data_IF_033505235452
#
_entry.id   IF_033505235452
#
_cell.length_a   1.000
_cell.length_b   1.000
_cell.length_c   1.000
_cell.angle_alpha   90.00
_cell.angle_beta   90.00
_cell.angle_gamma   90.00
#
_symmetry.space_group_name_H-M   'P 1'
#
loop_
_entity.id
_entity.type
_entity.pdbx_description
1 polymer ?
#
# COMPACT_ATOMS: atom_id res chain seq x y z
N UNK A 1 3.66 -0.42 -28.22
CA UNK A 1 1.96 -1.15 -28.02
C UNK A 1 1.61 -0.50 -26.51
N UNK A 2 0.45 -0.13 -26.07
CA UNK A 2 0.17 0.45 -24.50
C UNK A 2 0.70 0.22 -23.54
N UNK A 3 1.31 -1.34 -23.57
CA UNK A 3 1.84 -1.67 -22.42
C UNK A 3 3.15 -1.01 -22.26
N UNK A 4 3.83 -0.82 -23.76
CA UNK A 4 4.93 -0.50 -23.65
C UNK A 4 5.54 1.22 -23.00
N UNK A 5 3.90 1.79 -23.38
CA UNK A 5 3.85 2.92 -22.74
C UNK A 5 4.17 3.15 -21.53
N UNK A 6 2.85 2.68 -20.54
CA UNK A 6 3.42 2.46 -19.42
C UNK A 6 4.07 2.06 -18.44
N UNK A 7 5.25 1.21 -19.13
CA UNK A 7 6.30 0.74 -18.47
C UNK A 7 7.43 1.72 -18.41
N UNK A 8 6.83 2.59 -19.43
CA UNK A 8 8.42 4.20 -19.64
C UNK A 8 7.73 4.75 -18.51
N UNK A 9 6.68 5.35 -18.53
CA UNK A 9 5.46 6.05 -17.37
C UNK A 9 6.47 5.73 -16.21
N UNK A 10 5.81 4.46 -15.59
CA UNK A 10 6.69 3.65 -14.05
C UNK A 10 7.89 3.73 -14.37
N UNK A 11 8.93 3.72 -14.99
CA UNK A 11 10.47 4.52 -15.06
C UNK A 11 10.54 5.39 -15.03
N UNK A 12 9.76 6.20 -15.56
CA UNK A 12 9.84 7.92 -15.42
C UNK A 12 9.19 8.15 -13.93
N UNK A 13 8.10 7.89 -13.43
CA UNK A 13 7.98 7.97 -12.06
C UNK A 13 9.37 7.61 -10.90
N UNK A 14 9.75 6.30 -11.00
CA UNK A 14 10.53 5.68 -10.08
C UNK A 14 11.91 6.69 -9.92
N UNK A 15 12.24 7.18 -11.40
CA UNK A 15 13.35 8.34 -11.78
C UNK A 15 13.09 9.60 -10.61
N UNK A 16 11.70 10.00 -11.19
CA UNK A 16 11.53 11.21 -10.13
C UNK A 16 11.44 10.98 -8.82
N UNK A 17 11.00 10.28 -8.51
CA UNK A 17 10.79 9.20 -6.70
C UNK A 17 12.82 9.49 -5.86
N UNK A 18 13.22 8.84 -7.23
CA UNK A 18 14.75 8.90 -6.98
C UNK A 18 15.07 10.33 -6.48
N UNK A 19 14.80 11.04 -7.63
CA UNK A 19 15.39 12.33 -7.30
C UNK A 19 14.82 13.25 -6.38
N UNK A 20 13.95 13.43 -6.07
CA UNK A 20 13.36 13.91 -4.96
C UNK A 20 13.92 13.33 -3.55
N UNK A 21 14.21 11.88 -3.38
CA UNK A 21 15.04 11.75 -2.38
C UNK A 21 16.43 12.22 -2.48
N UNK A 22 17.03 12.32 -3.25
CA UNK A 22 18.27 13.19 -3.49
C UNK A 22 18.07 14.81 -2.17
N UNK A 23 17.05 15.79 -3.42
CA UNK A 23 17.13 16.66 -2.75
C UNK A 23 16.14 16.80 -1.58
N UNK A 24 15.68 16.07 -0.85
CA UNK A 24 15.32 16.00 0.30
C UNK A 24 16.26 15.88 1.13
N UNK A 25 17.33 15.26 1.02
CA UNK A 25 18.73 14.87 1.96
C UNK A 25 19.70 15.51 2.09
N UNK A 26 20.11 16.86 0.95
CA UNK A 26 20.61 18.20 1.03
C UNK A 26 22.13 17.37 0.81
N UNK A 27 23.37 18.46 0.72
CA UNK A 27 24.64 18.14 0.18
C UNK A 27 25.31 17.68 1.34
N UNK A 28 24.80 16.93 2.31
CA UNK A 28 25.65 16.96 2.93
C UNK A 28 26.30 15.42 2.88
N UNK A 29 27.91 15.44 3.40
CA UNK A 29 28.59 14.13 3.15
C UNK A 29 28.47 13.01 3.35
N UNK A 30 27.28 12.30 2.24
CA UNK A 30 27.20 10.61 3.07
C UNK A 30 26.38 10.82 2.84
N UNK A 31 25.16 11.93 3.10
CA UNK A 31 23.63 11.51 2.87
C UNK A 31 23.29 11.29 1.34
N UNK A 32 22.02 10.76 1.22
CA UNK A 32 21.29 10.62 -0.01
C UNK A 32 21.78 9.09 -1.03
N UNK A 33 22.40 8.52 0.02
CA UNK A 33 23.20 7.20 -0.72
C UNK A 33 21.75 5.89 -1.18
N UNK A 34 21.97 5.21 -2.01
CA UNK A 34 21.47 4.00 -2.71
C UNK A 34 20.97 3.34 -1.79
N UNK A 35 21.71 3.17 -0.81
CA UNK A 35 21.34 2.03 0.46
C UNK A 35 20.19 2.70 1.02
N UNK A 36 20.07 3.68 1.98
CA UNK A 36 19.06 4.86 2.40
C UNK A 36 17.87 4.85 1.46
N UNK A 37 17.99 5.25 -0.10
CA UNK A 37 16.29 5.04 -0.80
C UNK A 37 16.12 3.49 -0.82
N UNK A 38 17.12 3.06 -1.24
CA UNK A 38 16.58 1.20 -1.24
C UNK A 38 15.51 1.00 0.39
N UNK A 39 16.22 1.41 1.19
CA UNK A 39 15.87 1.07 2.78
C UNK A 39 14.49 2.17 2.44
N UNK A 40 14.10 3.04 2.31
CA UNK A 40 12.74 4.06 2.04
C UNK A 40 12.02 3.14 1.36
N UNK A 41 11.98 3.02 -0.11
CA UNK A 41 11.32 2.27 -0.67
C UNK A 41 10.80 1.05 -0.10
N UNK A 42 11.31 0.30 0.32
CA UNK A 42 11.28 -1.31 1.27
C UNK A 42 10.59 -1.33 1.93
N UNK A 43 10.35 0.54 2.69
CA UNK A 43 9.73 0.44 3.94
C UNK A 43 8.21 0.87 3.85
N UNK A 44 8.09 1.29 2.36
CA UNK A 44 6.68 1.68 2.07
C UNK A 44 5.68 1.19 2.28
N UNK A 45 4.38 1.12 2.76
CA UNK A 45 3.75 0.58 2.90
C UNK A 45 2.06 0.71 1.98
N UNK A 46 1.08 -0.40 1.80
CA UNK A 46 -0.05 -0.06 0.70
C UNK A 46 -0.90 1.01 1.64
N UNK A 47 -0.79 1.54 3.37
CA UNK A 47 -1.91 2.41 3.49
C UNK A 47 -1.19 3.62 4.02
N UNK A 48 0.12 3.94 3.27
CA UNK A 48 0.88 4.89 3.08
C UNK A 48 -0.12 5.53 2.16
N UNK A 49 -0.46 5.00 0.78
CA UNK A 49 -0.80 5.83 -0.09
C UNK A 49 -2.11 5.91 -0.09
N UNK A 50 -2.98 5.65 0.86
CA UNK A 50 -4.50 6.57 1.07
C UNK A 50 -4.40 7.53 1.05
N UNK A 51 -5.43 8.29 0.24
CA UNK A 51 -5.45 9.92 -0.09
C UNK A 51 -6.44 10.44 1.55
N UNK A 52 -5.87 11.60 1.83
CA UNK A 52 -6.18 12.00 2.84
C UNK A 52 -7.52 12.96 2.21
N UNK A 53 -8.57 13.08 3.13
CA UNK A 53 -10.28 13.10 2.70
C UNK A 53 -10.05 14.90 2.43
N UNK A 54 -9.27 15.85 2.61
CA UNK A 54 -8.77 17.24 2.71
C UNK A 54 -7.93 17.17 1.19
N UNK A 55 -7.29 16.08 0.34
CA UNK A 55 -6.22 17.08 -0.10
C UNK A 55 -6.49 17.25 -1.58
N UNK A 56 -7.24 16.52 -2.57
CA UNK A 56 -8.05 16.58 -3.52
C UNK A 56 -9.29 16.69 -3.83
N UNK A 57 -10.32 16.97 -3.18
CA UNK A 57 -11.69 17.22 -3.74
C UNK A 57 -12.38 16.17 -3.83
N UNK A 58 -11.85 15.11 -4.49
CA UNK A 58 -12.58 13.78 -5.35
C UNK A 58 -12.40 12.77 -4.26
N UNK A 59 -13.70 12.31 -3.40
CA UNK A 59 -13.60 11.17 -3.05
C UNK A 59 -13.56 9.95 -3.64
N UNK A 60 -12.40 9.32 -3.10
CA UNK A 60 -12.34 7.80 -3.80
C UNK A 60 -12.71 6.79 -2.86
N UNK A 61 -13.02 5.91 -3.95
CA UNK A 61 -13.50 4.70 -2.79
C UNK A 61 -12.13 3.92 -2.41
N UNK A 62 -11.50 3.31 -1.57
CA UNK A 62 -10.74 2.81 -0.92
C UNK A 62 -10.72 1.14 -0.68
N UNK A 63 -10.08 0.26 -2.12
CA UNK A 63 -10.05 -1.02 -1.98
C UNK A 63 -9.01 -1.64 -1.12
N UNK A 64 -9.15 -2.45 -0.09
CA UNK A 64 -8.30 -2.83 0.75
C UNK A 64 -8.75 -4.22 1.52
N UNK A 65 -7.33 -5.21 1.64
CA UNK A 65 -7.77 -6.42 2.60
C UNK A 65 -8.03 -5.98 4.01
N UNK A 66 -8.73 -7.22 4.49
CA UNK A 66 -8.70 -6.77 5.79
C UNK A 66 -7.77 -6.51 7.24
N UNK A 67 -6.47 -7.21 6.46
CA UNK A 67 -5.28 -7.37 7.19
C UNK A 67 -4.85 -5.72 7.07
N UNK A 68 -5.09 -5.64 5.96
CA UNK A 68 -4.23 -4.36 5.67
C UNK A 68 -5.31 -2.80 6.14
N UNK A 69 -6.56 -3.08 6.80
CA UNK A 69 -7.42 -1.85 7.16
C UNK A 69 -7.40 -1.83 9.06
N UNK A 70 -6.24 -2.64 9.57
CA UNK A 70 -5.74 -2.95 10.74
C UNK A 70 -5.31 -1.52 11.62
N UNK A 71 -6.23 -0.58 12.42
CA UNK A 71 -5.60 0.76 13.13
C UNK A 71 -6.36 2.19 12.04
N UNK A 72 -6.95 1.56 10.59
CA UNK A 72 -7.70 2.87 10.07
C UNK A 72 -9.10 3.03 10.76
N UNK A 73 -9.71 4.00 10.51
CA UNK A 73 -11.28 3.95 10.86
C UNK A 73 -11.71 4.48 9.31
N UNK A 74 -13.21 4.52 8.95
CA UNK A 74 -13.63 5.17 8.12
C UNK A 74 -15.24 5.20 8.90
N UNK A 75 -15.72 6.54 8.30
CA UNK A 75 -17.48 6.62 8.29
C UNK A 75 -17.87 5.59 7.98
N UNK A 76 -17.62 4.91 6.66
CA UNK A 76 -18.71 3.88 5.88
C UNK A 76 -17.36 2.78 5.54
N UNK A 77 -17.76 1.53 5.83
CA UNK A 77 -17.08 0.22 5.28
C UNK A 77 -18.50 -0.38 4.87
N UNK A 78 -17.80 -1.16 3.45
CA UNK A 78 -18.29 -2.20 3.07
C UNK A 78 -17.56 -3.53 3.12
N UNK A 79 -17.96 -4.63 4.14
CA UNK A 79 -17.50 -6.29 4.14
C UNK A 79 -18.35 -6.65 2.82
N UNK A 80 -17.00 -7.41 2.12
CA UNK A 80 -17.67 -8.21 0.96
C UNK A 80 -16.70 -10.09 1.36
N UNK A 81 -17.76 -10.65 0.02
CA UNK A 81 -17.25 -12.13 0.46
C UNK A 81 -17.13 -12.79 1.22
N UNK A 82 -17.85 -12.44 2.77
CA UNK A 82 -18.38 -12.76 4.08
C UNK A 82 -19.58 -13.96 3.54
N UNK A 83 -18.87 -15.50 3.20
CA UNK A 83 -19.06 -16.62 2.63
C UNK A 83 -17.90 -17.49 3.57
N UNK A 84 -18.75 -18.73 3.82
CA UNK A 84 -17.58 -20.03 4.20
C UNK A 84 -16.40 -20.15 3.10
N UNK A 85 -15.54 -20.73 3.22
CA UNK A 85 -14.72 -20.65 2.17
C UNK A 85 -13.82 -19.63 1.37
N UNK A 86 -14.46 -18.46 1.66
CA UNK A 86 -13.87 -16.86 1.25
C UNK A 86 -13.52 -16.09 2.54
N UNK A 87 -14.73 -16.17 3.28
CA UNK A 87 -14.18 -15.54 5.24
C UNK A 87 -15.16 -16.32 6.13
N UNK A 88 -15.14 -17.30 6.77
CA UNK A 88 -13.43 -17.79 7.09
C UNK A 88 -12.99 -18.68 6.04
N UNK A 89 -11.85 -18.19 5.52
CA UNK A 89 -10.94 -18.58 4.52
C UNK A 89 -10.86 -20.47 4.58
N UNK A 90 -10.96 -21.15 3.45
CA UNK A 90 -11.16 -22.44 3.32
C UNK A 90 -10.11 -23.41 4.08
N UNK A 91 -8.90 -22.77 4.48
CA UNK A 91 -7.68 -23.01 4.98
C UNK A 91 -7.84 -23.44 6.67
N UNK A 92 -8.72 -22.67 6.81
CA UNK A 92 -8.98 -22.26 8.57
C UNK A 92 -10.37 -23.10 8.84
N UNK A 93 -11.18 -23.68 8.19
CA UNK A 93 -12.29 -24.30 8.23
C UNK A 93 -12.01 -25.60 8.83
N UNK A 94 -11.13 -25.96 8.79
CA UNK A 94 -10.64 -27.46 9.50
C UNK A 94 -9.79 -27.28 11.15
N UNK A 95 -9.41 -26.13 11.66
CA UNK A 95 -8.71 -25.96 12.32
C UNK A 95 -9.11 -24.96 13.35
N UNK A 96 -9.32 -24.94 14.97
CA UNK A 96 -10.16 -24.73 15.41
C UNK A 96 -8.84 -22.85 16.15
N UNK A 97 -7.54 -23.09 16.14
CA UNK A 97 -7.11 -21.91 15.68
C UNK A 97 -6.93 -20.99 14.91
N UNK A 98 -7.02 -21.34 13.85
CA UNK A 98 -7.14 -20.74 12.71
C UNK A 98 -8.80 -19.73 12.73
N UNK A 99 -9.53 -21.16 12.50
CA UNK A 99 -11.19 -20.17 12.61
C UNK A 99 -11.23 -18.80 14.02
N UNK A 100 -10.51 -18.89 14.93
CA UNK A 100 -10.56 -17.82 15.89
C UNK A 100 -9.91 -17.10 15.62
N UNK A 101 -8.52 -16.79 14.51
CA UNK A 101 -7.96 -15.75 13.92
C UNK A 101 -8.94 -15.33 12.58
N UNK A 102 -9.41 -15.70 12.49
CA UNK A 102 -10.47 -15.55 10.95
C UNK A 102 -12.06 -14.99 11.73
N UNK A 103 -11.94 -14.81 13.59
CA UNK A 103 -13.71 -14.61 13.82
C UNK A 103 -13.42 -13.20 14.31
#
# INVERSE_FOLDING_TARGET
>A
DPQDETRIENLQELAAVALEFEQERGEEEGAGTLAEFLEKVALVADSDQIPDEDEDGSGVITLMTLHTAKGLEFPVVFLTGLEDGVFPHMRALGQTKELEEER
#
